data_IF_269862152853
#
_entry.id   IF_269862152853
#
_cell.length_a   1.000
_cell.length_b   1.000
_cell.length_c   1.000
_cell.angle_alpha   90.00
_cell.angle_beta   90.00
_cell.angle_gamma   90.00
#
_symmetry.space_group_name_H-M   'P 1'
#
loop_
_entity.id
_entity.type
_entity.pdbx_description
1 polymer ?
#
# COMPACT_ATOMS: atom_id res chain seq x y z
N UNK A 1 0.27 -17.27 9.39
CA UNK A 1 1.02 -15.85 8.82
C UNK A 1 2.83 -15.97 9.68
N UNK A 2 2.79 -17.60 9.50
CA UNK A 2 4.08 -18.03 9.44
C UNK A 2 4.70 -18.84 7.86
N UNK A 3 6.19 -19.38 7.73
CA UNK A 3 6.80 -20.07 6.98
C UNK A 3 8.09 -20.52 7.60
N UNK A 4 8.56 -21.80 7.52
CA UNK A 4 9.33 -22.55 8.17
C UNK A 4 10.84 -21.55 7.99
N UNK A 5 10.93 -21.07 9.22
CA UNK A 5 12.09 -20.21 9.48
C UNK A 5 11.90 -18.72 9.24
N UNK A 6 10.71 -17.89 9.21
CA UNK A 6 9.79 -16.76 9.32
C UNK A 6 8.73 -16.26 9.96
N UNK A 7 8.28 -15.79 10.34
CA UNK A 7 7.13 -15.37 10.53
C UNK A 7 6.92 -13.86 9.77
N UNK A 8 5.29 -13.53 9.54
CA UNK A 8 5.20 -12.06 8.94
C UNK A 8 3.97 -11.53 9.88
N UNK A 9 4.26 -10.15 10.38
CA UNK A 9 4.35 -8.96 11.13
C UNK A 9 3.95 -7.85 10.67
N UNK A 10 2.99 -7.08 11.61
CA UNK A 10 2.86 -5.48 11.28
C UNK A 10 1.82 -5.32 9.98
N UNK A 11 2.10 -4.70 10.04
CA UNK A 11 1.06 -4.18 8.23
C UNK A 11 1.70 -5.18 7.27
N UNK A 12 2.82 -5.72 7.30
CA UNK A 12 3.21 -6.37 6.09
C UNK A 12 2.33 -7.97 6.15
N UNK A 13 1.73 -8.07 7.02
CA UNK A 13 1.11 -9.26 7.66
C UNK A 13 -0.15 -8.48 7.74
N UNK A 14 -1.04 -7.54 7.23
CA UNK A 14 -1.98 -6.80 7.23
C UNK A 14 -2.78 -7.11 8.73
N UNK A 15 -2.18 -6.52 9.71
CA UNK A 15 -2.75 -6.23 10.89
C UNK A 15 -3.86 -5.15 11.28
N UNK A 16 -3.95 -4.44 9.94
CA UNK A 16 -4.17 -2.89 10.21
C UNK A 16 -5.54 -3.12 10.77
N UNK A 17 -6.47 -2.42 11.48
CA UNK A 17 -7.60 -2.33 11.56
C UNK A 17 -8.24 -0.75 10.87
N UNK A 18 -8.62 -1.39 9.70
CA UNK A 18 -9.04 -0.25 8.60
C UNK A 18 -10.42 0.49 9.10
N UNK A 19 -11.19 0.06 9.78
CA UNK A 19 -12.51 0.56 10.20
C UNK A 19 -11.90 1.60 11.49
N UNK A 20 -10.88 1.65 11.84
CA UNK A 20 -10.57 2.84 13.14
C UNK A 20 -9.26 3.73 12.59
N UNK A 21 -8.57 3.25 11.47
CA UNK A 21 -7.67 3.55 10.74
C UNK A 21 -6.24 3.69 11.51
N UNK A 22 -6.57 2.63 12.33
CA UNK A 22 -4.81 2.29 13.38
C UNK A 22 -4.20 1.05 12.99
N UNK A 23 -3.08 1.22 13.19
CA UNK A 23 -2.48 -0.21 12.59
C UNK A 23 -1.03 -0.32 13.83
N UNK A 24 -0.54 0.75 14.19
CA UNK A 24 0.13 0.38 15.26
C UNK A 24 0.57 0.02 16.68
N UNK A 25 -0.70 -0.14 16.87
CA UNK A 25 -0.77 -0.94 18.06
C UNK A 25 -1.44 -2.49 17.80
N UNK A 26 -1.67 -2.67 16.76
CA UNK A 26 -2.13 -3.89 16.53
C UNK A 26 -0.62 -4.63 15.55
N UNK A 27 -0.36 -3.82 15.07
CA UNK A 27 1.80 -4.28 14.73
C UNK A 27 2.18 -4.50 16.35
N UNK A 28 2.07 -3.67 16.83
CA UNK A 28 3.13 -4.12 18.48
C UNK A 28 2.43 -5.02 19.01
N UNK A 29 1.28 -5.33 18.59
CA UNK A 29 0.56 -6.86 19.55
C UNK A 29 1.07 -7.56 18.60
N UNK A 30 1.26 -7.86 17.28
CA UNK A 30 1.52 -9.15 16.33
C UNK A 30 3.21 -9.04 16.55
N UNK A 31 3.77 -8.18 16.89
CA UNK A 31 5.18 -8.44 17.55
C UNK A 31 5.60 -9.38 18.88
N UNK A 32 4.96 -8.85 19.79
CA UNK A 32 4.82 -9.46 21.04
C UNK A 32 3.83 -10.75 21.03
N UNK A 33 2.84 -11.17 20.40
CA UNK A 33 2.74 -12.79 20.28
C UNK A 33 3.53 -13.41 19.60
N UNK A 34 4.64 -12.87 18.56
CA UNK A 34 5.60 -13.38 17.65
C UNK A 34 6.74 -13.71 18.59
N UNK A 35 7.38 -12.74 19.54
CA UNK A 35 7.74 -12.99 20.36
C UNK A 35 7.79 -14.44 22.04
N UNK A 36 6.65 -14.13 22.18
CA UNK A 36 5.96 -15.34 22.78
C UNK A 36 6.15 -16.88 21.80
N UNK A 37 5.88 -16.53 20.99
CA UNK A 37 5.28 -17.71 19.54
C UNK A 37 7.03 -18.67 19.83
N UNK A 38 7.97 -17.83 19.64
CA UNK A 38 9.45 -17.92 19.56
C UNK A 38 9.98 -18.16 20.74
N UNK A 39 9.87 -17.70 21.85
CA UNK A 39 10.44 -18.03 23.28
C UNK A 39 9.94 -19.31 24.02
N UNK A 40 8.76 -20.06 23.61
CA UNK A 40 7.87 -21.48 23.58
C UNK A 40 9.02 -22.06 22.55
N UNK A 41 9.15 -21.88 21.71
CA UNK A 41 9.61 -22.68 20.39
C UNK A 41 10.94 -22.81 20.19
N UNK A 42 12.05 -22.21 20.80
CA UNK A 42 13.23 -22.25 21.37
C UNK A 42 13.20 -23.02 22.50
N UNK A 43 12.58 -23.37 23.74
CA UNK A 43 12.92 -24.21 24.79
C UNK A 43 12.61 -26.36 24.00
N UNK A 44 12.17 -25.85 22.67
CA UNK A 44 11.18 -27.33 23.20
C UNK A 44 12.04 -27.94 21.46
N UNK A 45 13.37 -27.11 20.99
CA UNK A 45 14.23 -27.42 20.17
C UNK A 45 13.26 -27.69 18.54
N UNK A 46 12.84 -26.86 17.60
CA UNK A 46 12.61 -26.76 16.51
C UNK A 46 10.75 -27.24 16.01
N UNK A 47 10.27 -27.26 17.20
CA UNK A 47 9.07 -27.08 17.07
C UNK A 47 8.54 -26.02 15.91
N UNK A 48 7.41 -25.83 14.69
CA UNK A 48 7.17 -25.04 13.66
C UNK A 48 6.06 -24.10 14.71
N UNK A 49 6.70 -22.90 14.40
CA UNK A 49 5.84 -21.87 15.08
C UNK A 49 4.61 -21.80 14.44
N UNK A 50 3.54 -22.70 13.95
CA UNK A 50 2.12 -22.39 13.82
C UNK A 50 1.31 -22.29 15.28
N UNK A 51 2.09 -22.62 16.41
CA UNK A 51 1.78 -21.99 17.63
C UNK A 51 1.49 -20.39 17.45
N UNK A 52 2.18 -19.82 16.79
CA UNK A 52 1.68 -18.08 16.72
C UNK A 52 0.65 -17.84 16.17
N UNK A 53 -0.09 -18.68 15.03
CA UNK A 53 -1.66 -18.56 14.26
C UNK A 53 -2.21 -18.44 15.35
N UNK A 54 -2.54 -19.44 16.20
CA UNK A 54 -2.99 -19.67 17.62
C UNK A 54 -3.35 -18.62 18.31
N UNK A 55 -2.35 -18.50 19.09
CA UNK A 55 -1.78 -17.03 19.75
C UNK A 55 -2.78 -15.79 19.22
N UNK A 56 -2.67 -15.82 17.94
CA UNK A 56 -3.11 -14.37 16.97
C UNK A 56 -4.46 -14.56 17.03
N UNK A 57 -5.01 -15.89 16.96
CA UNK A 57 -6.78 -15.93 16.67
C UNK A 57 -7.43 -15.70 18.06
N UNK A 58 -6.75 -16.19 18.53
CA UNK A 58 -7.23 -16.73 20.49
C UNK A 58 -7.08 -14.60 21.05
N UNK A 59 -6.37 -14.07 21.07
CA UNK A 59 -5.52 -12.60 21.06
C UNK A 59 -7.05 -11.89 20.95
N UNK A 60 -6.66 -10.31 21.73
CA UNK A 60 -7.57 -9.34 21.34
C UNK A 60 -7.60 -8.97 19.67
N UNK A 61 -6.07 -8.63 19.09
CA UNK A 61 -5.80 -8.42 17.96
C UNK A 61 -6.83 -9.57 17.37
N UNK A 62 -6.51 -10.66 16.91
CA UNK A 62 -7.42 -11.50 15.89
C UNK A 62 -8.83 -11.09 16.01
N UNK A 63 -9.14 -11.16 17.63
CA UNK A 63 -11.16 -10.48 18.18
C UNK A 63 -11.18 -8.87 17.12
N UNK A 64 -10.31 -8.11 16.75
CA UNK A 64 -10.80 -6.91 16.37
C UNK A 64 -10.73 -7.19 15.02
N UNK A 65 -9.95 -8.29 14.62
CA UNK A 65 -9.38 -7.91 12.87
C UNK A 65 -10.88 -8.93 12.51
N UNK A 66 -11.27 -9.73 13.30
CA UNK A 66 -12.64 -10.19 12.76
C UNK A 66 -13.48 -9.64 12.79
N UNK A 67 -13.43 -8.69 13.60
CA UNK A 67 -14.89 -8.11 14.05
C UNK A 67 -14.53 -6.59 13.00
N UNK A 68 -13.78 -6.54 12.24
CA UNK A 68 -13.44 -5.27 11.37
C UNK A 68 -13.28 -6.06 9.51
N UNK A 69 -13.54 -7.08 9.61
CA UNK A 69 -13.28 -7.80 8.72
C UNK A 69 -14.02 -7.51 6.65
N UNK A 70 -15.56 -6.95 7.26
CA UNK A 70 -16.76 -6.65 6.23
C UNK A 70 -15.72 -4.91 5.90
N UNK A 71 -15.30 -4.07 6.52
CA UNK A 71 -15.36 -3.07 6.92
C UNK A 71 -14.82 -2.20 5.14
N UNK A 72 -14.24 -2.35 4.73
CA UNK A 72 -13.60 -2.30 3.55
C UNK A 72 -14.03 -2.74 1.99
N UNK A 73 -14.73 -4.09 2.49
CA UNK A 73 -15.33 -4.64 1.13
C UNK A 73 -16.94 -4.13 1.27
N UNK A 74 -17.12 -3.68 2.09
CA UNK A 74 -18.43 -3.39 2.45
C UNK A 74 -18.82 -1.80 1.60
N UNK A 75 -17.77 -1.10 2.07
CA UNK A 75 -17.50 -0.07 0.89
C UNK A 75 -16.95 0.37 -0.19
N UNK A 76 -16.39 -0.50 -0.77
CA UNK A 76 -16.01 -1.18 -2.08
C UNK A 76 -17.68 -1.18 -2.68
N UNK A 77 -18.22 -2.52 -2.35
CA UNK A 77 -19.31 -2.80 -3.06
C UNK A 77 -20.24 -2.27 -3.05
N UNK A 78 -20.66 -1.53 -1.94
CA UNK A 78 -22.22 -0.89 -1.86
C UNK A 78 -21.82 0.84 -1.60
N UNK A 79 -20.78 1.45 -1.96
CA UNK A 79 -20.16 3.02 -1.84
C UNK A 79 -19.89 3.12 -0.54
N UNK A 80 -19.71 4.57 0.11
CA UNK A 80 -19.79 5.20 0.76
C UNK A 80 -21.27 4.96 1.90
N UNK A 81 -22.04 5.29 1.44
CA UNK A 81 -23.05 5.29 2.04
C UNK A 81 -24.16 4.38 2.33
N UNK A 82 -24.25 3.25 2.14
CA UNK A 82 -25.11 2.12 1.66
C UNK A 82 -23.89 0.96 2.59
N UNK A 83 -22.49 1.08 1.83
CA UNK A 83 -21.57 0.57 2.89
C UNK A 83 -21.20 0.87 4.19
N UNK A 84 -21.66 2.23 4.63
CA UNK A 84 -21.27 3.44 6.24
C UNK A 84 -22.30 2.20 6.80
N UNK A 85 -23.58 2.64 6.29
CA UNK A 85 -24.81 1.63 7.04
C UNK A 85 -24.76 0.41 7.03
N UNK A 86 -24.22 -0.69 6.40
CA UNK A 86 -24.29 -1.36 6.31
C UNK A 86 -22.76 -2.07 7.66
N UNK A 87 -22.04 -1.50 7.57
CA UNK A 87 -20.94 -1.45 8.57
C UNK A 87 -21.30 -1.09 10.13
N UNK A 88 -22.33 0.17 10.27
CA UNK A 88 -22.94 0.23 11.55
C UNK A 88 -23.72 -0.33 12.01
N UNK A 89 -24.27 -1.18 11.19
CA UNK A 89 -25.31 -1.86 11.40
C UNK A 89 -24.80 -3.45 12.21
N UNK A 90 -23.20 -3.38 11.41
CA UNK A 90 -22.74 -5.14 11.46
C UNK A 90 -22.45 -4.91 13.02
N UNK A 91 -21.04 -3.44 13.36
CA UNK A 91 -20.62 -3.36 14.48
C UNK A 91 -21.66 -3.21 15.52
N UNK A 92 -22.76 -2.20 15.64
CA UNK A 92 -23.56 -2.12 16.63
C UNK A 92 -24.45 -3.13 16.92
N UNK A 93 -24.84 -4.06 16.31
CA UNK A 93 -25.63 -5.09 16.54
C UNK A 93 -24.87 -6.67 16.21
N UNK A 94 -23.95 -7.38 16.08
CA UNK A 94 -23.31 -8.32 15.55
C UNK A 94 -21.83 -7.93 16.01
N UNK A 95 -21.52 -7.97 16.80
CA UNK A 95 -19.97 -7.70 17.72
C UNK A 95 -19.22 -8.91 17.80
N UNK A 96 -19.46 -9.71 17.39
CA UNK A 96 -19.03 -11.35 17.53
C UNK A 96 -18.88 -11.57 15.50
N UNK A 97 -18.86 -10.38 14.89
CA UNK A 97 -18.80 -10.55 13.15
C UNK A 97 -20.23 -11.13 12.68
N UNK A 98 -20.31 -11.29 11.42
CA UNK A 98 -21.93 -11.75 10.93
C UNK A 98 -21.25 -13.39 10.16
N UNK A 99 -21.53 -13.89 9.88
CA UNK A 99 -21.54 -15.08 9.46
C UNK A 99 -21.08 -14.92 7.96
N UNK A 100 -21.03 -13.85 7.57
CA UNK A 100 -20.97 -13.34 5.61
C UNK A 100 -19.34 -13.51 5.67
N UNK A 101 -19.22 -13.90 4.18
CA UNK A 101 -17.45 -13.85 3.38
C UNK A 101 -18.02 -12.49 2.55
N UNK A 102 -17.77 -11.18 3.04
CA UNK A 102 -17.61 -10.13 1.87
C UNK A 102 -16.32 -9.71 2.20
N UNK A 103 -15.99 -9.82 0.47
CA UNK A 103 -14.06 -9.81 0.49
C UNK A 103 -14.43 -8.97 -1.11
N UNK A 104 -13.19 -8.12 -1.21
CA UNK A 104 -12.99 -7.66 -2.39
C UNK A 104 -12.43 -8.98 -3.42
N UNK A 105 -13.22 -8.69 -4.68
CA UNK A 105 -12.74 -9.57 -5.66
C UNK A 105 -11.88 -10.03 -6.23
N UNK A 106 -11.36 -8.51 -6.01
CA UNK A 106 -10.50 -7.89 -7.74
C UNK A 106 -8.79 -7.05 -6.78
N UNK A 107 -7.91 -7.24 -7.40
CA UNK A 107 -6.85 -6.55 -6.57
C UNK A 107 -7.32 -4.83 -7.00
N UNK A 108 -6.63 -4.39 -6.89
CA UNK A 108 -6.16 -2.64 -7.11
C UNK A 108 -5.97 -2.22 -8.21
N UNK A 109 -4.82 -2.83 -8.44
CA UNK A 109 -4.05 -2.62 -10.10
C UNK A 109 -5.09 -2.86 -11.03
N UNK A 110 -6.09 -3.82 -11.09
CA UNK A 110 -7.06 -3.97 -12.09
C UNK A 110 -8.43 -3.35 -12.34
N UNK A 111 -8.66 -2.35 -11.16
CA UNK A 111 -9.71 -1.75 -10.76
C UNK A 111 -9.45 -0.59 -11.90
N UNK A 112 -8.22 0.27 -12.41
CA UNK A 112 -8.57 1.57 -13.38
C UNK A 112 -9.18 0.70 -14.77
N UNK A 113 -9.76 1.89 -14.73
CA UNK A 113 -10.60 1.96 -16.53
C UNK A 113 -9.65 2.44 -17.37
N UNK A 114 -10.36 2.22 -18.79
CA UNK A 114 -9.44 2.99 -19.92
C UNK A 114 -9.60 3.82 -20.20
N UNK A 115 -8.72 5.05 -20.74
CA UNK A 115 -8.99 6.17 -20.50
C UNK A 115 -10.33 6.78 -21.61
N UNK A 116 -10.25 5.86 -22.87
CA UNK A 116 -11.07 6.23 -23.45
C UNK A 116 -12.84 6.30 -22.52
N UNK A 117 -13.49 5.33 -21.54
CA UNK A 117 -14.20 5.29 -21.00
C UNK A 117 -14.26 6.50 -19.37
N UNK A 118 -13.44 7.44 -19.67
CA UNK A 118 -13.12 8.50 -18.57
C UNK A 118 -13.12 9.75 -18.86
N UNK A 119 -13.45 10.47 -18.33
CA UNK A 119 -13.95 12.26 -18.46
C UNK A 119 -12.00 12.62 -17.13
N UNK A 120 -11.40 13.22 -18.11
CA UNK A 120 -10.11 14.04 -17.49
C UNK A 120 -10.48 14.49 -16.24
N UNK A 121 -10.07 14.58 -15.33
CA UNK A 121 -10.35 15.69 -14.21
C UNK A 121 -9.38 16.97 -14.06
N UNK A 122 -10.00 18.61 -14.21
CA UNK A 122 -9.46 19.34 -14.70
C UNK A 122 -8.89 19.34 -12.83
N UNK A 123 -8.04 19.70 -12.77
CA UNK A 123 -7.51 19.87 -10.70
C UNK A 123 -7.52 21.49 -11.10
N UNK A 124 -7.89 22.41 -10.14
CA UNK A 124 -6.93 24.00 -9.51
C UNK A 124 -5.83 24.13 -9.99
N UNK A 125 -5.42 24.66 -10.40
CA UNK A 125 -3.69 24.95 -9.95
C UNK A 125 -3.39 25.55 -8.44
N UNK A 126 -2.74 25.06 -7.83
CA UNK A 126 -2.42 25.35 -6.44
C UNK A 126 -2.27 26.68 -5.90
N UNK A 127 -2.33 27.43 -5.05
CA UNK A 127 -2.38 28.50 -4.80
C UNK A 127 -1.00 28.79 -3.53
N UNK A 128 -0.54 28.17 -3.72
CA UNK A 128 0.64 28.22 -2.75
C UNK A 128 0.30 28.98 -0.99
N UNK A 129 -0.58 28.88 -0.57
CA UNK A 129 -0.98 28.82 0.71
C UNK A 129 -1.65 27.42 1.73
N UNK A 130 -2.96 26.78 0.60
CA UNK A 130 -3.61 26.05 1.03
C UNK A 130 -3.57 24.41 -0.03
N UNK A 131 -2.66 25.03 -0.74
CA UNK A 131 -2.51 24.06 -1.98
C UNK A 131 -1.07 24.29 -2.17
N UNK A 132 -0.56 23.40 -2.62
CA UNK A 132 0.74 23.21 -3.19
C UNK A 132 1.22 22.26 -4.10
N UNK A 133 2.20 22.74 -4.46
CA UNK A 133 2.75 21.87 -5.70
C UNK A 133 3.51 20.49 -5.54
N UNK A 134 3.48 19.65 -6.19
CA UNK A 134 4.08 18.25 -5.64
C UNK A 134 5.28 18.23 -5.57
N UNK A 135 6.51 19.21 -6.10
CA UNK A 135 8.11 19.66 -5.82
C UNK A 135 7.88 19.82 -4.45
N UNK A 136 7.54 21.13 -4.39
CA UNK A 136 7.61 21.83 -3.17
C UNK A 136 7.19 20.92 -1.47
N UNK A 137 6.16 19.87 -1.87
CA UNK A 137 5.51 18.86 -1.22
C UNK A 137 6.78 17.70 -0.75
N UNK A 138 7.31 16.76 -1.82
CA UNK A 138 8.89 16.45 -2.24
C UNK A 138 9.61 17.39 -1.37
N UNK A 139 10.24 18.29 -1.30
CA UNK A 139 11.28 19.06 -0.57
C UNK A 139 10.95 18.86 0.74
N UNK A 140 9.91 19.19 1.40
CA UNK A 140 9.09 18.87 2.71
C UNK A 140 9.83 17.88 3.12
N UNK A 141 9.24 16.70 2.50
CA UNK A 141 9.76 15.40 2.83
C UNK A 141 10.92 14.99 2.99
N UNK A 142 12.18 16.05 2.71
CA UNK A 142 13.35 15.87 3.08
C UNK A 142 14.23 14.78 2.61
N UNK A 143 13.90 14.00 1.47
CA UNK A 143 14.45 12.86 0.59
C UNK A 143 15.24 12.96 0.25
N UNK A 144 16.30 12.15 0.27
CA UNK A 144 17.52 12.20 -0.47
C UNK A 144 18.12 10.40 -0.52
N UNK A 145 19.05 10.66 -1.85
CA UNK A 145 19.58 9.41 -2.39
C UNK A 145 20.31 9.72 -3.08
N UNK A 146 21.79 8.94 -3.01
CA UNK A 146 22.99 9.31 -3.73
C UNK A 146 22.48 9.14 -5.15
N UNK A 147 22.88 10.08 -6.01
CA UNK A 147 22.70 9.78 -7.35
C UNK A 147 23.16 8.75 -8.21
N UNK A 148 24.34 7.81 -7.81
CA UNK A 148 25.17 7.11 -8.46
C UNK A 148 24.84 5.95 -8.05
N UNK A 149 23.60 5.47 -7.31
CA UNK A 149 23.14 4.57 -6.82
C UNK A 149 22.17 4.11 -7.92
N UNK A 150 21.67 2.89 -7.95
CA UNK A 150 20.72 2.12 -8.98
C UNK A 150 19.98 2.40 -8.80
N UNK A 151 18.79 2.45 -9.94
CA UNK A 151 17.71 2.96 -9.45
C UNK A 151 16.18 1.69 -9.02
N UNK A 152 16.04 2.32 -7.62
CA UNK A 152 15.51 1.07 -7.20
C UNK A 152 13.52 0.71 -7.97
N UNK A 153 13.20 1.23 -8.42
CA UNK A 153 12.44 1.15 -9.42
C UNK A 153 12.21 0.46 -10.31
N UNK A 154 12.34 -1.41 -10.02
CA UNK A 154 13.15 -1.66 -11.34
C UNK A 154 11.75 -2.14 -12.55
N UNK A 155 12.03 -1.83 -13.71
CA UNK A 155 10.88 -2.32 -14.71
C UNK A 155 11.09 -3.59 -15.26
N UNK A 156 10.18 -4.33 -15.36
CA UNK A 156 10.30 -5.50 -16.02
C UNK A 156 10.41 -5.33 -17.61
N UNK A 157 9.81 -5.09 -18.20
CA UNK A 157 9.81 -4.43 -19.41
C UNK A 157 9.95 -2.94 -19.92
N UNK A 158 10.78 -2.04 -19.95
CA UNK A 158 10.56 -0.79 -20.06
C UNK A 158 10.17 0.38 -21.37
N UNK A 159 9.31 -1.15 -22.27
CA UNK A 159 8.53 -0.61 -23.26
C UNK A 159 7.10 -0.81 -23.00
N UNK A 160 6.82 -0.94 -21.84
CA UNK A 160 5.08 -1.35 -21.27
C UNK A 160 4.60 0.19 -20.85
N UNK A 161 5.20 1.09 -19.74
CA UNK A 161 4.83 2.53 -19.82
C UNK A 161 4.02 3.35 -20.95
N UNK A 162 5.21 3.03 -22.48
CA UNK A 162 4.19 4.00 -23.35
C UNK A 162 3.72 2.84 -24.44
N UNK A 163 3.89 1.78 -24.40
CA UNK A 163 3.35 0.99 -25.48
C UNK A 163 2.04 0.77 -24.84
N UNK A 164 1.94 0.37 -23.35
CA UNK A 164 0.47 -0.28 -23.04
C UNK A 164 0.18 0.83 -22.49
N UNK A 165 0.79 1.44 -20.95
CA UNK A 165 -0.12 2.15 -19.73
C UNK A 165 -0.39 3.49 -20.25
N UNK A 166 0.27 4.25 -21.31
CA UNK A 166 0.06 5.99 -22.03
C UNK A 166 -1.20 5.56 -22.49
N UNK A 167 -1.12 4.19 -23.52
CA UNK A 167 -2.01 4.48 -24.91
C UNK A 167 -3.14 3.93 -24.05
N UNK A 168 -3.26 3.30 -22.83
CA UNK A 168 -4.80 2.30 -22.72
C UNK A 168 -5.11 3.14 -20.94
N UNK A 169 -3.97 4.02 -20.12
CA UNK A 169 -4.27 4.79 -18.84
C UNK A 169 -3.92 5.95 -18.93
N UNK A 170 -3.65 6.39 -19.78
CA UNK A 170 -2.62 7.80 -20.09
C UNK A 170 -1.70 7.97 -19.08
N UNK A 171 -0.86 6.54 -18.62
CA UNK A 171 0.29 6.12 -18.03
C UNK A 171 0.03 7.20 -16.49
N UNK A 172 -0.49 5.97 -15.89
CA UNK A 172 -1.30 6.98 -14.55
C UNK A 172 -0.25 6.56 -13.31
N UNK A 173 1.02 6.17 -13.99
CA UNK A 173 2.22 6.39 -12.61
C UNK A 173 2.63 7.98 -12.50
N UNK A 174 2.70 9.08 -13.26
CA UNK A 174 2.25 10.10 -13.14
C UNK A 174 1.48 11.05 -12.46
N UNK A 175 0.14 10.60 -11.71
CA UNK A 175 -1.14 11.10 -11.35
C UNK A 175 -0.82 10.28 -9.52
N UNK A 176 -0.74 8.94 -9.53
CA UNK A 176 -0.67 8.15 -8.40
C UNK A 176 0.61 8.20 -7.68
N UNK A 177 1.61 8.83 -8.27
CA UNK A 177 3.03 8.68 -7.73
C UNK A 177 2.56 10.03 -6.77
N UNK A 178 2.83 10.15 -4.98
CA UNK A 178 2.70 11.27 -4.39
C UNK A 178 4.26 12.20 -4.60
N UNK A 179 5.14 11.87 -5.31
CA UNK A 179 6.36 12.08 -5.31
C UNK A 179 7.05 12.83 -6.94
N UNK A 180 6.04 12.50 -8.28
CA UNK A 180 6.54 12.71 -8.98
C UNK A 180 7.53 11.87 -9.42
N UNK A 181 7.80 10.74 -8.97
CA UNK A 181 9.18 10.08 -10.06
C UNK A 181 9.14 9.32 -10.98
N UNK A 182 8.02 9.38 -11.98
CA UNK A 182 7.53 9.33 -13.23
C UNK A 182 6.85 10.03 -14.28
N UNK A 183 7.77 10.40 -15.24
CA UNK A 183 7.12 11.25 -15.82
C UNK A 183 7.43 10.94 -17.62
N UNK A 184 6.68 11.13 -18.72
CA UNK A 184 6.39 10.57 -19.73
C UNK A 184 7.29 12.25 -20.13
N UNK A 185 8.25 12.04 -21.17
CA UNK A 185 8.76 13.40 -21.41
C UNK A 185 8.95 13.39 -22.94
N UNK A 186 9.00 14.61 -23.55
CA UNK A 186 9.41 14.61 -25.02
C UNK A 186 11.59 14.14 -25.21
N UNK A 187 11.91 13.61 -25.37
CA UNK A 187 13.18 13.52 -25.99
C UNK A 187 13.78 12.99 -27.29
N UNK A 188 14.22 14.05 -28.39
CA UNK A 188 14.69 14.14 -29.43
C UNK A 188 13.35 13.91 -30.68
N UNK A 189 12.06 14.45 -30.19
CA UNK A 189 11.11 14.35 -30.12
C UNK A 189 10.40 12.99 -30.29
N UNK A 190 10.36 11.93 -29.61
CA UNK A 190 10.05 11.33 -29.36
C UNK A 190 9.13 11.04 -27.51
N UNK A 191 8.15 10.35 -27.38
CA UNK A 191 8.11 10.56 -26.07
C UNK A 191 9.07 9.48 -25.26
N UNK A 192 9.76 9.79 -24.08
CA UNK A 192 10.43 8.73 -23.29
C UNK A 192 10.04 8.71 -21.64
N UNK A 193 9.66 7.37 -21.16
CA UNK A 193 9.44 7.50 -19.99
C UNK A 193 10.74 7.52 -18.96
N UNK A 194 10.56 8.60 -18.14
CA UNK A 194 11.66 9.08 -17.22
C UNK A 194 11.19 8.72 -15.76
N UNK A 195 12.44 8.38 -15.26
CA UNK A 195 12.00 7.80 -13.63
C UNK A 195 13.26 8.65 -12.56
N UNK A 196 12.73 9.86 -11.95
CA UNK A 196 13.40 10.42 -11.40
C UNK A 196 12.83 9.27 -9.68
N UNK A 197 14.48 8.74 -9.69
CA UNK A 197 14.59 7.89 -8.64
C UNK A 197 14.49 8.90 -6.96
N UNK A 198 15.27 9.74 -7.13
CA UNK A 198 15.97 10.84 -6.05
C UNK A 198 14.26 11.04 -5.31
N UNK A 199 13.40 11.53 -6.03
CA UNK A 199 12.25 11.76 -5.66
C UNK A 199 11.11 10.57 -4.35
N UNK A 200 11.67 9.47 -4.59
CA UNK A 200 11.05 8.30 -4.30
C UNK A 200 10.82 8.58 -2.68
N UNK A 201 9.69 8.92 -2.13
CA UNK A 201 9.53 8.65 -0.42
C UNK A 201 8.78 7.18 -0.25
N UNK A 202 9.30 6.00 -0.89
CA UNK A 202 8.64 4.80 -0.43
C UNK A 202 7.62 4.14 -0.15
N UNK A 203 6.61 4.96 -0.84
CA UNK A 203 5.32 5.04 -0.57
C UNK A 203 4.91 3.49 -0.85
N UNK A 204 5.61 2.33 -1.65
CA UNK A 204 5.08 1.38 -2.66
C UNK A 204 3.70 1.59 -3.27
N UNK A 205 2.94 2.74 -3.44
CA UNK A 205 2.21 2.71 -4.39
C UNK A 205 2.31 2.15 -5.84
N UNK A 206 3.53 2.80 -6.34
CA UNK A 206 3.57 2.17 -7.65
C UNK A 206 3.74 0.79 -8.05
N UNK A 207 3.84 0.03 -7.11
CA UNK A 207 4.26 -1.43 -7.30
C UNK A 207 2.85 -2.53 -7.15
N UNK A 208 2.21 -1.69 -5.92
CA UNK A 208 0.74 -1.58 -5.91
C UNK A 208 -0.35 -1.24 -7.08
N UNK A 209 -0.27 -0.14 -7.99
CA UNK A 209 -1.08 0.01 -8.21
C UNK A 209 -1.08 0.23 -9.96
N UNK A 210 -0.01 -0.51 -10.17
CA UNK A 210 0.29 -0.55 -11.81
C UNK A 210 -0.18 -1.19 -12.24
N UNK A 211 -0.98 -0.94 -13.58
CA UNK A 211 -2.18 -2.39 -14.43
C UNK A 211 -1.59 -2.84 -14.91
N UNK A 212 -0.60 -2.45 -15.36
CA UNK A 212 0.68 -3.85 -16.29
C UNK A 212 1.63 -4.80 -15.06
N UNK A 213 1.46 -4.18 -13.82
CA UNK A 213 2.20 -4.99 -12.72
C UNK A 213 4.03 -5.16 -13.23
N UNK A 214 4.41 -4.15 -13.88
CA UNK A 214 5.37 -3.67 -14.58
C UNK A 214 7.02 -3.53 -13.95
N UNK A 215 6.16 -2.13 -12.67
CA UNK A 215 7.23 -1.97 -11.58
C UNK A 215 7.21 -2.68 -10.60
N UNK A 216 8.09 -3.07 -10.35
CA UNK A 216 8.81 -3.45 -8.59
C UNK A 216 9.70 -2.60 -8.12
N UNK A 217 9.34 -2.05 -6.76
CA UNK A 217 10.16 -1.74 -5.65
C UNK A 217 11.04 -2.18 -5.48
N UNK A 218 12.37 -2.51 -5.38
CA UNK A 218 13.31 -2.49 -4.20
C UNK A 218 13.84 -1.63 -3.57
N UNK A 219 14.40 -1.88 -1.90
CA UNK A 219 14.97 -1.07 -1.28
C UNK A 219 16.33 -0.61 -1.92
N UNK A 220 16.60 0.97 -2.05
CA UNK A 220 17.89 1.70 -2.49
C UNK A 220 18.55 1.41 -0.82
N UNK A 221 20.43 2.19 -1.27
CA UNK A 221 21.05 2.26 -0.68
C UNK A 221 21.21 2.32 0.86
N UNK A 222 21.09 1.87 1.85
CA UNK A 222 20.70 2.49 3.38
C UNK A 222 20.62 3.38 3.52
N UNK A 223 19.75 4.47 4.04
CA UNK A 223 19.85 5.62 4.31
C UNK A 223 19.59 6.58 3.54
N UNK A 224 19.00 5.96 2.31
CA UNK A 224 18.62 6.85 1.02
C UNK A 224 17.26 6.39 1.35
N UNK A 225 16.35 7.90 1.12
CA UNK A 225 14.48 7.99 1.39
C UNK A 225 14.51 9.13 1.90
N UNK A 226 13.10 8.98 2.27
CA UNK A 226 12.38 10.20 3.07
C UNK A 226 13.29 9.94 4.22
N UNK A 227 13.55 11.33 5.35
CA UNK A 227 13.74 11.86 6.49
C UNK A 227 12.93 12.29 7.55
N UNK A 228 11.57 11.82 8.15
CA UNK A 228 10.56 12.35 8.72
C UNK A 228 10.86 12.07 9.77
N UNK A 229 11.22 13.62 10.54
CA UNK A 229 11.85 13.98 12.35
C UNK A 229 10.42 13.82 13.02
N UNK A 230 9.30 13.72 12.81
CA UNK A 230 8.42 13.89 13.41
C UNK A 230 6.36 13.69 12.78
N UNK A 231 7.42 12.46 11.84
CA UNK A 231 5.79 12.21 11.34
C UNK A 231 5.12 10.57 12.23
#
# INVERSE_FOLDING_TARGET
MHVPGALLLGCDAGTLDFSRIKGIHTAMKSGMLAAEALSGALDSRGEDLAHYDRLLAQSWLGQSLRRSRHFGAALHRFGPWLGGAFNWLEQRFFPKGLPLHLRDGEPDYRRLKHQDRCRPIVYPKPDGKLSFDRPSSVYLANTSHDEDQPCHLKLADPSIPLRVNLANWAEPAQRYCPAGVFEVVEQSGEPAFQINAANCIHCKTCDIKDPSQNISWTPPQGGSGPNYPNM
#
